data_IF_995298403030
#
_entry.id   IF_995298403030
#
_cell.length_a   1.000
_cell.length_b   1.000
_cell.length_c   1.000
_cell.angle_alpha   90.00
_cell.angle_beta   90.00
_cell.angle_gamma   90.00
#
_symmetry.space_group_name_H-M   'P 1'
#
loop_
_entity.id
_entity.type
_entity.pdbx_description
1 polymer ?
#
# COMPACT_ATOMS: atom_id res chain seq x y z
N UNK A 1 38.19 -13.68 -45.98
CA UNK A 1 37.76 -12.60 -45.80
C UNK A 1 36.08 -12.75 -44.95
N UNK A 2 35.80 -12.75 -43.84
CA UNK A 2 34.36 -12.78 -43.15
C UNK A 2 33.76 -12.05 -43.30
N UNK A 3 32.60 -12.41 -43.99
CA UNK A 3 31.80 -11.13 -44.84
C UNK A 3 31.04 -10.89 -43.44
N UNK A 4 31.02 -9.36 -42.83
CA UNK A 4 29.86 -9.16 -41.94
C UNK A 4 28.87 -8.85 -42.70
N UNK A 5 27.58 -9.62 -42.13
CA UNK A 5 25.93 -9.25 -41.91
C UNK A 5 25.46 -8.21 -41.42
N UNK A 6 25.20 -6.84 -42.32
CA UNK A 6 24.90 -5.99 -41.13
C UNK A 6 23.44 -6.17 -41.02
N UNK A 7 22.88 -5.23 -39.57
CA UNK A 7 21.69 -5.30 -39.82
C UNK A 7 20.57 -4.50 -40.95
N UNK A 8 19.38 -4.42 -41.73
CA UNK A 8 18.73 -3.33 -42.50
C UNK A 8 18.07 -2.74 -41.53
N UNK A 9 17.54 -1.81 -42.00
CA UNK A 9 17.17 -0.55 -41.32
C UNK A 9 16.06 -0.71 -40.98
N UNK A 10 14.92 -1.58 -42.11
CA UNK A 10 13.98 -2.12 -42.19
C UNK A 10 13.49 -3.29 -40.75
N UNK A 11 14.24 -3.35 -40.92
CA UNK A 11 14.26 -4.99 -39.90
C UNK A 11 14.78 -4.37 -38.06
N UNK A 12 15.55 -3.42 -38.36
CA UNK A 12 15.50 -2.41 -36.84
C UNK A 12 14.03 -1.64 -36.80
N UNK A 13 13.66 -0.89 -37.62
CA UNK A 13 12.45 -0.91 -37.30
C UNK A 13 11.04 -1.00 -37.37
N UNK A 14 11.12 -2.75 -37.60
CA UNK A 14 9.98 -3.35 -37.53
C UNK A 14 10.32 -3.95 -35.62
N UNK A 15 11.73 -4.37 -35.56
CA UNK A 15 11.68 -4.60 -34.12
C UNK A 15 11.14 -3.65 -32.86
N UNK A 16 11.04 -2.09 -33.52
CA UNK A 16 10.98 -0.95 -32.67
C UNK A 16 9.73 -0.55 -32.52
N UNK A 17 9.20 -0.59 -33.58
CA UNK A 17 7.36 -0.42 -33.68
C UNK A 17 6.85 -2.34 -32.21
N UNK A 18 7.45 -3.44 -32.81
CA UNK A 18 6.92 -4.38 -32.07
C UNK A 18 7.03 -3.96 -30.47
N UNK A 19 8.21 -3.64 -30.03
CA UNK A 19 8.76 -3.24 -28.63
C UNK A 19 7.78 -1.99 -28.49
N UNK A 20 7.59 -1.13 -29.02
CA UNK A 20 6.91 0.20 -28.82
C UNK A 20 5.44 -0.18 -28.12
N UNK A 21 4.85 -0.99 -28.95
CA UNK A 21 3.42 -1.95 -28.80
C UNK A 21 2.95 -2.48 -27.40
N UNK A 22 4.27 -3.54 -27.19
CA UNK A 22 4.38 -4.43 -26.02
C UNK A 22 4.36 -3.32 -25.06
N UNK A 23 5.35 -2.45 -24.75
CA UNK A 23 5.86 -1.19 -23.65
C UNK A 23 4.62 -0.20 -23.21
N UNK A 24 3.90 -0.22 -24.38
CA UNK A 24 2.41 0.36 -23.91
C UNK A 24 1.35 -0.28 -23.08
N UNK A 25 1.60 -1.17 -23.16
CA UNK A 25 0.69 -2.15 -22.39
C UNK A 25 1.16 -2.74 -21.33
N UNK A 26 2.14 -3.60 -20.88
CA UNK A 26 3.50 -3.18 -19.99
C UNK A 26 3.95 -2.28 -18.99
N UNK A 27 3.54 -0.74 -19.31
CA UNK A 27 4.49 -0.21 -18.76
C UNK A 27 3.45 0.56 -17.59
N UNK A 28 1.79 0.44 -18.02
CA UNK A 28 0.88 1.08 -16.99
C UNK A 28 0.27 -0.19 -16.09
N UNK A 29 0.82 -1.72 -16.24
CA UNK A 29 0.31 -2.69 -15.52
C UNK A 29 1.25 -2.75 -14.50
N UNK A 30 3.18 -2.42 -15.05
CA UNK A 30 4.05 -2.34 -13.49
C UNK A 30 3.77 -1.55 -12.84
N UNK A 31 3.38 -0.25 -13.28
CA UNK A 31 3.42 0.79 -12.23
C UNK A 31 2.03 0.36 -11.29
N UNK A 32 1.19 -0.09 -11.55
CA UNK A 32 0.04 -0.58 -11.19
C UNK A 32 0.72 -1.81 -9.91
N UNK A 33 1.58 -2.37 -10.26
CA UNK A 33 2.04 -3.39 -9.42
C UNK A 33 2.77 -2.89 -8.34
N UNK A 34 4.00 -1.84 -9.09
CA UNK A 34 4.62 -1.51 -8.09
C UNK A 34 4.20 -0.80 -7.05
N UNK A 35 3.30 0.48 -7.12
CA UNK A 35 2.21 0.99 -6.39
C UNK A 35 1.50 0.11 -5.16
N UNK A 36 1.32 -0.65 -5.87
CA UNK A 36 0.76 -2.09 -4.76
C UNK A 36 1.31 -2.86 -3.72
N UNK A 37 2.62 -2.85 -4.48
CA UNK A 37 3.84 -3.22 -3.44
C UNK A 37 4.41 -2.64 -2.97
N UNK A 38 4.38 -1.08 -2.77
CA UNK A 38 4.76 -0.50 -1.80
C UNK A 38 3.53 0.17 -0.30
N UNK A 39 2.65 -0.12 -1.26
CA UNK A 39 1.55 0.07 -0.46
C UNK A 39 1.42 -0.91 0.62
N UNK A 40 1.59 -2.23 0.57
CA UNK A 40 1.92 -3.45 1.78
C UNK A 40 2.88 -2.81 3.02
N UNK A 41 4.01 -1.77 2.83
CA UNK A 41 4.55 -1.30 3.60
C UNK A 41 3.96 -0.45 4.62
N UNK A 42 2.31 0.03 4.01
CA UNK A 42 1.46 0.97 4.69
C UNK A 42 0.76 -0.38 5.76
N UNK A 43 0.14 -0.88 5.11
CA UNK A 43 -0.70 -1.94 5.78
C UNK A 43 0.13 -3.34 6.84
N UNK A 44 1.26 -3.30 6.95
CA UNK A 44 2.49 -3.53 7.93
C UNK A 44 2.64 -2.74 8.89
N UNK A 45 2.90 -1.28 8.38
CA UNK A 45 2.50 -0.38 10.00
C UNK A 45 1.58 -0.44 10.81
N UNK A 46 0.27 -0.32 9.62
CA UNK A 46 -0.91 -0.90 10.50
C UNK A 46 -1.00 -1.81 11.31
N UNK A 47 -0.73 -2.77 10.91
CA UNK A 47 -0.54 -3.94 11.86
C UNK A 47 0.12 -3.64 13.37
N UNK A 48 1.37 -2.72 13.52
CA UNK A 48 1.75 -2.52 14.77
C UNK A 48 0.71 -1.26 15.39
N UNK A 49 0.30 -0.65 14.98
CA UNK A 49 -0.86 0.28 15.52
C UNK A 49 -2.23 -0.68 16.50
N UNK A 50 -2.69 -1.56 15.22
CA UNK A 50 -3.71 -2.36 15.05
C UNK A 50 -3.64 -3.53 16.99
N UNK A 51 -1.95 -3.61 17.18
CA UNK A 51 -1.72 -4.32 18.12
C UNK A 51 -1.57 -3.39 19.70
N UNK A 52 -1.09 -2.25 19.22
CA UNK A 52 -1.48 -1.58 20.43
C UNK A 52 -2.47 -1.13 20.90
N UNK A 53 -4.13 -0.92 19.90
CA UNK A 53 -5.11 -0.60 20.13
C UNK A 53 -5.66 -1.82 20.87
N UNK A 54 -5.38 -2.74 20.21
CA UNK A 54 -6.01 -3.95 21.17
C UNK A 54 -5.72 -4.28 22.35
N UNK A 55 -4.30 -4.03 22.88
CA UNK A 55 -3.81 -3.91 23.89
C UNK A 55 -4.19 -2.82 25.10
N UNK A 56 -4.39 -1.58 24.49
CA UNK A 56 -5.12 -0.43 25.45
C UNK A 56 -6.88 -0.83 25.09
N UNK A 57 -7.13 -1.30 24.58
CA UNK A 57 -8.45 -1.69 24.70
C UNK A 57 -9.03 -2.92 25.99
N UNK A 58 -7.49 -3.68 26.14
CA UNK A 58 -8.21 -4.32 27.32
C UNK A 58 -7.31 -4.07 28.20
N UNK A 59 -6.65 -3.14 28.82
CA UNK A 59 -5.99 -2.81 30.03
C UNK A 59 -6.65 -1.52 30.37
N UNK A 60 -7.10 -0.46 29.18
CA UNK A 60 -7.25 1.01 29.84
C UNK A 60 -8.62 1.13 29.76
N UNK A 61 -8.98 2.91 30.09
CA UNK A 61 -10.34 3.17 30.00
C UNK A 61 -10.15 3.60 28.31
N UNK A 62 -10.99 3.47 27.83
CA UNK A 62 -11.47 4.30 26.17
C UNK A 62 -11.26 6.20 26.44
N UNK A 63 -11.36 7.02 26.05
CA UNK A 63 -10.36 6.73 24.28
C UNK A 63 -9.09 5.89 24.18
N UNK A 64 -8.78 5.11 23.18
CA UNK A 64 -7.29 4.50 23.12
C UNK A 64 -6.81 5.24 21.70
N UNK A 65 -5.62 5.75 21.51
CA UNK A 65 -4.62 5.97 20.74
C UNK A 65 -3.66 5.73 20.56
N UNK A 66 -3.29 5.07 19.46
CA UNK A 66 -1.95 4.79 18.68
C UNK A 66 -1.54 5.63 17.50
N UNK A 67 -0.25 5.97 17.30
CA UNK A 67 0.33 6.15 16.53
C UNK A 67 1.77 4.93 15.92
N UNK A 68 1.72 4.57 14.76
CA UNK A 68 3.02 4.24 14.00
C UNK A 68 3.96 5.12 13.40
N UNK A 69 4.91 4.43 13.40
CA UNK A 69 6.54 4.62 12.71
C UNK A 69 6.28 5.15 11.00
N UNK A 70 7.37 6.65 10.86
CA UNK A 70 6.69 6.69 9.23
C UNK A 70 8.51 5.86 8.75
N UNK A 71 7.92 5.26 7.46
CA UNK A 71 9.15 4.30 6.92
C UNK A 71 8.96 4.85 5.16
N UNK A 72 10.16 4.66 4.85
CA UNK A 72 10.21 5.49 3.45
C UNK A 72 8.98 5.36 2.12
N UNK A 73 8.09 4.58 2.42
CA UNK A 73 6.75 4.53 1.58
C UNK A 73 5.38 5.18 2.68
N UNK A 74 6.03 4.67 3.76
CA UNK A 74 4.76 5.23 4.54
C UNK A 74 4.78 6.89 5.63
N UNK A 75 4.41 7.74 5.08
CA UNK A 75 4.43 9.19 6.01
C UNK A 75 4.05 8.98 7.31
N UNK A 76 2.52 8.31 7.75
CA UNK A 76 2.39 7.92 8.95
C UNK A 76 1.17 6.83 9.23
N UNK A 77 0.89 6.30 10.13
CA UNK A 77 -0.25 5.54 10.69
C UNK A 77 -0.72 5.83 12.12
N UNK A 78 -1.89 6.48 12.23
CA UNK A 78 -2.68 6.85 13.57
C UNK A 78 -4.15 5.86 13.91
N UNK A 79 -4.31 5.95 14.80
CA UNK A 79 -5.54 5.03 15.29
C UNK A 79 -6.04 5.16 16.20
N UNK A 80 -7.21 5.09 16.38
CA UNK A 80 -8.30 4.92 17.51
C UNK A 80 -9.38 4.10 17.88
N UNK A 81 -9.41 4.03 19.06
CA UNK A 81 -10.60 3.34 19.59
C UNK A 81 -11.63 4.77 20.23
N UNK A 82 -13.01 4.83 19.95
CA UNK A 82 -13.93 6.18 20.44
C UNK A 82 -14.62 5.56 22.03
N UNK A 83 -15.03 6.27 22.23
CA UNK A 83 -16.02 5.75 23.92
C UNK A 83 -16.96 4.62 23.42
N UNK A 84 -17.56 5.17 22.25
CA UNK A 84 -18.57 4.12 21.95
C UNK A 84 -17.97 2.50 21.03
N UNK A 85 -16.61 2.14 21.29
CA UNK A 85 -16.29 1.33 20.64
C UNK A 85 -15.67 1.33 19.24
N UNK A 86 -16.23 2.11 18.53
CA UNK A 86 -15.84 2.49 16.93
C UNK A 86 -14.25 2.33 16.87
N UNK A 87 -13.22 1.53 16.18
CA UNK A 87 -11.87 2.03 15.97
C UNK A 87 -11.89 2.00 14.27
N UNK A 88 -10.69 2.61 14.27
CA UNK A 88 -10.23 3.33 13.08
C UNK A 88 -8.69 3.73 13.07
N UNK A 89 -8.29 3.01 12.16
CA UNK A 89 -6.53 2.98 11.48
C UNK A 89 -6.36 3.30 10.41
N UNK A 90 -6.15 4.42 10.05
CA UNK A 90 -5.37 4.85 8.97
C UNK A 90 -3.97 5.45 9.00
N UNK A 91 -3.93 4.83 7.50
CA UNK A 91 -2.13 4.90 7.15
C UNK A 91 -2.23 5.44 5.82
N UNK A 92 -1.29 6.20 5.51
CA UNK A 92 -0.72 7.39 4.25
C UNK A 92 0.31 6.83 4.23
N UNK A 93 0.67 6.84 2.84
CA UNK A 93 1.96 6.68 1.82
C UNK A 93 2.14 7.76 1.31
N UNK A 94 3.85 7.88 1.20
CA UNK A 94 5.19 8.80 1.25
C UNK A 94 5.68 8.55 -0.13
N UNK A 95 6.14 9.86 -0.81
CA UNK A 95 7.14 9.92 -2.00
C UNK A 95 5.92 9.56 -3.03
N UNK A 96 6.36 8.73 -4.27
CA UNK A 96 5.36 8.53 -5.21
C UNK A 96 4.38 7.55 -4.83
N UNK A 97 3.88 7.50 -3.83
CA UNK A 97 3.08 6.46 -3.45
C UNK A 97 1.82 7.40 -2.65
N UNK A 98 2.40 8.95 -2.15
CA UNK A 98 1.63 10.14 -1.20
C UNK A 98 -0.01 10.08 -2.09
N UNK A 99 -0.70 9.35 -2.79
CA UNK A 99 -1.66 9.34 -3.19
C UNK A 99 -2.21 8.29 -2.72
N UNK A 100 -2.17 7.62 -1.88
CA UNK A 100 -2.51 6.42 -1.35
C UNK A 100 -2.73 5.92 0.10
N UNK A 101 -4.36 5.95 0.70
CA UNK A 101 -4.53 6.15 1.93
C UNK A 101 -5.38 4.82 1.99
N UNK A 102 -4.96 4.09 3.27
CA UNK A 102 -5.26 3.00 3.82
C UNK A 102 -6.33 2.98 4.62
N UNK A 103 -6.92 2.66 4.78
CA UNK A 103 -7.96 2.56 6.61
C UNK A 103 -8.78 1.20 6.45
N UNK A 104 -8.58 0.89 8.18
CA UNK A 104 -9.15 -0.39 8.44
C UNK A 104 -10.23 0.18 9.38
N UNK A 105 -11.45 -0.13 9.60
CA UNK A 105 -12.37 -0.29 10.36
C UNK A 105 -12.40 -1.37 11.30
N UNK A 106 -13.33 -1.01 12.09
CA UNK A 106 -13.08 -2.43 13.35
C UNK A 106 -14.54 -1.62 14.35
N UNK A 107 -15.34 -2.77 15.16
CA UNK A 107 -15.77 -2.49 16.41
C UNK A 107 -14.94 -3.33 17.74
N UNK A 108 -15.59 -2.48 18.72
CA UNK A 108 -14.58 -2.99 19.76
C UNK A 108 -16.24 -3.44 20.42
N UNK A 109 -16.42 -4.40 20.69
CA UNK A 109 -17.12 -5.20 21.91
C UNK A 109 -17.02 -6.51 22.77
N UNK A 110 -17.12 -6.46 23.85
CA UNK A 110 -16.89 -7.26 25.10
C UNK A 110 -15.26 -7.71 24.85
N UNK A 111 -14.92 -6.31 25.06
CA UNK A 111 -13.18 -6.15 25.58
C UNK A 111 -11.78 -6.69 24.10
N UNK A 112 -12.94 -7.45 22.87
CA UNK A 112 -12.39 -7.42 21.85
C UNK A 112 -12.54 -6.60 20.49
N UNK A 113 -11.37 -6.08 19.83
CA UNK A 113 -12.03 -5.62 18.89
C UNK A 113 -12.11 -6.60 17.58
N UNK A 114 -13.16 -6.36 17.02
CA UNK A 114 -13.65 -7.16 15.21
C UNK A 114 -13.01 -5.96 14.10
N UNK A 115 -12.20 -6.52 13.32
CA UNK A 115 -11.52 -5.67 12.49
C UNK A 115 -12.13 -6.12 10.99
N UNK A 116 -12.57 -5.36 10.50
CA UNK A 116 -13.03 -5.50 8.87
C UNK A 116 -11.83 -5.44 7.73
N UNK A 117 -12.16 -5.59 6.74
CA UNK A 117 -10.80 -5.49 5.34
C UNK A 117 -10.50 -4.19 5.49
N UNK A 118 -9.13 -4.17 5.22
CA UNK A 118 -8.29 -3.34 4.75
C UNK A 118 -9.27 -2.58 3.69
N UNK A 119 -9.43 -1.11 3.45
CA UNK A 119 -9.84 -0.19 2.43
C UNK A 119 -9.31 0.92 1.91
N UNK A 120 -9.46 1.17 0.68
CA UNK A 120 -8.62 2.08 0.18
C UNK A 120 -7.67 1.54 -1.33
N UNK A 121 -7.38 2.40 -2.17
CA UNK A 121 -6.77 1.94 -3.47
C UNK A 121 -5.52 2.02 -3.35
N UNK A 122 -4.97 0.15 -4.20
CA UNK A 122 -3.89 -0.06 -3.88
C UNK A 122 -3.24 -0.53 -2.34
N UNK A 123 -4.41 -0.44 -1.56
CA UNK A 123 -4.42 -1.29 -0.06
C UNK A 123 -4.48 -3.00 0.29
N UNK A 124 -5.11 -3.80 -1.07
CA UNK A 124 -5.29 -4.55 -0.65
C UNK A 124 -4.90 -5.60 -2.27
#
# INVERSE_FOLDING_TARGET
MKRQSGFTLIELMIVVAIVAILAAIALPAYQSYTKKAKATEITAAMGQVKTELEVCAQTASLPCNATGVASRFVTGVSGSIASGGAATITGQGAGDIADVTCTLDGQLSGGKVTWETVSGANCT
#
